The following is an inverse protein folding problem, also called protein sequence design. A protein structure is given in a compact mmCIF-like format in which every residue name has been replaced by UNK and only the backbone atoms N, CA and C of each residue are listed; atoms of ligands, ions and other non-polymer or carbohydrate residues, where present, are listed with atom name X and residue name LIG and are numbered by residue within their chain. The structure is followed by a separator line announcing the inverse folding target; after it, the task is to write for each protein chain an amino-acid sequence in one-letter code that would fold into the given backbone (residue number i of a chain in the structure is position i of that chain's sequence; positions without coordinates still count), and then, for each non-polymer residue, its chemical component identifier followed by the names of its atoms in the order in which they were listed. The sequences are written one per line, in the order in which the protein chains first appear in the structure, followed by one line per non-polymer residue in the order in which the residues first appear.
data_IF_460168100526
#
_entry.id   IF_460168100526
#
_cell.length_a   1.000
_cell.length_b   1.000
_cell.length_c   1.000
_cell.angle_alpha   90.00
_cell.angle_beta   90.00
_cell.angle_gamma   90.00
#
_symmetry.space_group_name_H-M   'P 1'
#
loop_
_entity.id
_entity.type
_entity.pdbx_description
1 polymer ?
#
# COMPACT_ATOMS: atom_id res chain seq x y z
N UNK A 1 3.20 21.67 17.70
CA UNK A 1 3.36 20.40 16.45
C UNK A 1 4.35 21.21 15.18
N UNK A 2 5.37 21.22 14.90
CA UNK A 2 6.42 21.43 13.62
C UNK A 2 5.96 20.97 12.48
N UNK A 3 5.82 21.92 11.59
CA UNK A 3 5.31 20.81 10.24
C UNK A 3 6.45 20.12 9.58
N UNK A 4 7.79 20.35 10.20
CA UNK A 4 8.68 19.53 9.86
C UNK A 4 8.45 18.21 10.13
N UNK A 5 7.08 17.66 10.70
CA UNK A 5 6.85 16.47 10.67
C UNK A 5 6.22 15.80 9.99
N UNK A 6 5.18 16.08 8.67
CA UNK A 6 4.95 16.50 7.72
C UNK A 6 5.97 15.44 6.61
N UNK A 7 6.57 14.43 6.94
CA UNK A 7 7.73 13.57 6.17
C UNK A 7 6.70 13.45 4.98
N UNK A 8 7.13 14.22 3.56
CA UNK A 8 6.84 13.65 2.26
C UNK A 8 6.26 12.45 2.25
N UNK A 9 5.83 11.30 2.44
CA UNK A 9 5.56 10.05 2.15
C UNK A 9 6.34 9.68 3.01
N UNK A 10 5.84 7.64 3.64
CA UNK A 10 6.75 7.19 4.58
C UNK A 10 7.85 6.48 4.04
N UNK A 11 8.67 7.50 3.08
CA UNK A 11 9.77 6.74 2.64
C UNK A 11 11.02 6.26 3.71
N UNK A 12 11.47 5.35 3.81
CA UNK A 12 12.62 4.97 4.40
C UNK A 12 13.92 5.33 3.61
N UNK A 13 15.22 6.16 3.75
CA UNK A 13 15.97 6.92 2.80
C UNK A 13 17.69 5.31 3.44
N UNK A 14 16.25 3.87 3.36
CA UNK A 14 17.59 2.76 3.66
C UNK A 14 18.72 2.47 2.09
N UNK A 15 19.84 1.90 2.40
CA UNK A 15 20.83 1.17 1.48
C UNK A 15 19.92 -0.11 1.65
N UNK A 16 18.99 -0.85 0.33
CA UNK A 16 19.35 -2.24 0.28
C UNK A 16 19.18 -2.20 -1.68
N UNK A 17 18.91 -3.39 -2.01
CA UNK A 17 18.95 -3.88 -3.62
C UNK A 17 17.53 -3.57 -3.80
N UNK A 18 16.12 -3.68 -3.28
CA UNK A 18 14.93 -3.36 -3.70
C UNK A 18 15.21 -1.63 -3.42
N UNK A 19 15.36 -0.80 -3.05
CA UNK A 19 15.87 0.90 -2.95
C UNK A 19 16.29 1.37 -4.26
N UNK A 20 17.46 0.20 -4.22
CA UNK A 20 18.38 0.39 -5.69
C UNK A 20 17.22 -0.02 -7.03
N UNK A 21 16.45 -0.71 -6.71
CA UNK A 21 15.67 -1.12 -8.38
C UNK A 21 15.28 0.57 -9.09
N UNK A 22 14.35 -0.07 -10.41
CA UNK A 22 13.98 0.98 -10.90
C UNK A 22 12.41 1.22 -10.38
N UNK A 23 11.80 2.03 -10.57
CA UNK A 23 10.59 2.56 -9.73
C UNK A 23 9.98 1.88 -10.86
N UNK A 24 10.20 1.62 -12.03
CA UNK A 24 9.37 1.02 -13.52
C UNK A 24 8.88 -0.26 -12.96
N UNK A 25 10.18 -1.32 -12.59
CA UNK A 25 10.03 -3.07 -12.21
C UNK A 25 9.42 -2.95 -10.34
N UNK A 26 9.54 -2.04 -9.42
CA UNK A 26 8.96 -2.28 -8.17
C UNK A 26 7.28 -1.94 -8.54
N UNK A 27 7.03 -0.92 -9.56
CA UNK A 27 5.55 -0.91 -9.57
C UNK A 27 5.24 -2.08 -10.62
N UNK A 28 5.85 -2.65 -11.65
CA UNK A 28 5.12 -3.69 -12.43
C UNK A 28 5.35 -5.20 -11.07
N UNK A 29 6.31 -5.12 -10.72
CA UNK A 29 6.64 -6.27 -9.64
C UNK A 29 4.92 -5.98 -8.90
N UNK A 30 4.71 -4.73 -7.76
CA UNK A 30 3.41 -4.58 -6.92
C UNK A 30 2.52 -5.11 -8.01
N UNK A 31 2.27 -4.56 -9.27
CA UNK A 31 1.01 -5.25 -9.65
C UNK A 31 0.80 -6.36 -10.13
N UNK A 32 1.81 -7.02 -10.36
CA UNK A 32 1.78 -8.29 -11.01
C UNK A 32 1.49 -9.30 -9.35
N UNK A 33 2.10 -8.88 -8.20
CA UNK A 33 2.09 -9.30 -6.68
C UNK A 33 0.19 -9.19 -6.46
N UNK A 34 -0.43 -8.13 -6.85
CA UNK A 34 -1.63 -7.76 -6.51
C UNK A 34 -2.50 -8.49 -7.64
N UNK A 35 -2.45 -9.07 -8.88
CA UNK A 35 -2.95 -9.39 -9.47
C UNK A 35 -3.20 -11.29 -9.41
N UNK A 36 -1.50 -11.51 -9.02
CA UNK A 36 -1.60 -13.00 -8.31
C UNK A 36 -2.13 -13.29 -6.79
N UNK A 37 -2.13 -12.42 -6.35
CA UNK A 37 -3.01 -12.93 -4.92
C UNK A 37 -4.90 -12.76 -5.32
N UNK A 38 -4.95 -12.25 -6.24
CA UNK A 38 -6.26 -12.13 -6.85
C UNK A 38 -6.54 -13.40 -7.07
N UNK A 39 -5.81 -14.05 -8.57
CA UNK A 39 -6.08 -15.79 -8.64
C UNK A 39 -5.36 -16.58 -8.16
N UNK A 40 -4.55 -16.23 -6.75
CA UNK A 40 -4.94 -17.22 -5.95
C UNK A 40 -6.21 -17.87 -4.81
N UNK A 41 -6.25 -19.39 -5.16
CA UNK A 41 -7.12 -20.28 -4.27
C UNK A 41 -6.67 -21.13 -3.83
N UNK A 42 -5.99 -21.33 -3.47
CA UNK A 42 -5.42 -22.44 -2.56
C UNK A 42 -4.82 -22.00 -1.39
N UNK A 43 -4.55 -22.72 -0.43
CA UNK A 43 -3.76 -22.22 0.81
C UNK A 43 -2.01 -22.45 0.20
N UNK A 44 -1.47 -23.42 -0.81
CA UNK A 44 -0.21 -23.47 -0.82
C UNK A 44 -0.03 -22.25 -2.21
N UNK A 45 -1.02 -21.44 -2.45
CA UNK A 45 -0.67 -20.30 -3.44
C UNK A 45 -0.38 -19.18 -2.67
N UNK A 46 -1.04 -19.07 -1.86
CA UNK A 46 -1.21 -18.12 -0.45
C UNK A 46 0.25 -18.38 0.39
N UNK A 47 1.31 -19.21 0.62
CA UNK A 47 1.84 -19.70 1.23
C UNK A 47 3.09 -19.81 0.19
N UNK A 48 3.12 -19.54 -0.57
CA UNK A 48 4.56 -19.15 -1.87
C UNK A 48 3.79 -17.00 -1.85
N UNK A 49 2.72 -17.10 -1.88
CA UNK A 49 3.24 -15.71 -1.70
C UNK A 49 3.55 -14.69 -0.91
N UNK A 50 2.95 -15.27 0.18
CA UNK A 50 3.66 -15.19 1.64
C UNK A 50 4.61 -14.74 1.85
N UNK A 51 5.48 -16.44 1.39
CA UNK A 51 7.10 -16.48 1.22
C UNK A 51 8.21 -15.28 0.62
N UNK A 52 7.49 -14.82 -0.85
CA UNK A 52 7.37 -14.01 -1.86
C UNK A 52 7.19 -12.62 -1.10
N UNK A 53 6.97 -12.07 -0.38
CA UNK A 53 6.37 -10.78 0.82
C UNK A 53 7.34 -10.73 1.50
N UNK A 54 7.34 -12.05 2.87
CA UNK A 54 8.52 -11.70 3.53
C UNK A 54 9.87 -11.71 3.22
N UNK A 55 10.31 -12.33 2.25
CA UNK A 55 11.41 -12.57 1.58
C UNK A 55 11.85 -10.92 0.84
N UNK A 56 10.85 -10.58 0.04
CA UNK A 56 10.88 -8.51 -0.24
C UNK A 56 11.31 -7.84 1.11
N UNK A 57 10.72 -8.00 2.03
CA UNK A 57 10.78 -7.31 3.55
C UNK A 57 12.05 -7.57 4.02
N UNK A 58 12.82 -8.71 3.83
CA UNK A 58 13.73 -9.13 4.43
C UNK A 58 14.85 -8.39 4.11
N UNK A 59 14.77 -8.56 2.39
CA UNK A 59 15.84 -7.89 1.74
C UNK A 59 15.39 -6.43 1.79
N UNK A 60 14.47 -5.82 2.08
CA UNK A 60 14.18 -4.41 1.57
C UNK A 60 14.59 -3.65 2.94
N UNK A 61 15.37 -4.47 4.09
CA UNK A 61 15.96 -3.61 5.61
C UNK A 61 14.85 -3.03 5.84
N UNK A 62 13.29 -2.61 5.49
CA UNK A 62 12.62 -2.39 6.36
C UNK A 62 12.08 -2.40 7.16
N UNK A 63 12.18 -2.01 8.48
CA UNK A 63 11.43 -2.55 9.57
C UNK A 63 10.15 -3.04 10.11
N UNK A 64 9.64 -4.06 9.93
CA UNK A 64 8.63 -4.96 10.20
C UNK A 64 7.68 -4.30 11.00
N UNK A 65 8.14 -4.08 12.19
CA UNK A 65 7.28 -3.18 13.16
C UNK A 65 6.48 -2.23 12.22
N UNK A 66 7.26 -1.40 11.32
CA UNK A 66 6.34 -0.02 10.74
C UNK A 66 5.57 -0.22 9.64
N UNK A 67 5.45 -1.29 8.71
CA UNK A 67 4.62 -2.01 8.08
C UNK A 67 3.07 -2.58 9.00
N UNK A 68 3.23 -3.13 10.27
CA UNK A 68 2.81 -4.06 11.10
C UNK A 68 1.82 -2.34 11.85
N UNK A 69 2.39 -1.56 12.15
CA UNK A 69 2.10 0.09 12.67
C UNK A 69 1.04 0.53 12.03
N UNK A 70 1.59 0.36 10.50
CA UNK A 70 0.51 1.19 9.11
C UNK A 70 -0.52 0.29 8.85
N UNK A 71 -0.43 -1.08 9.37
CA UNK A 71 -2.00 -2.12 9.48
C UNK A 71 -2.73 -1.81 10.64
N UNK A 72 -2.10 -1.36 11.53
CA UNK A 72 -3.26 -1.47 12.37
C UNK A 72 -4.35 -0.15 12.44
N UNK A 73 -4.38 0.53 11.96
CA UNK A 73 -5.91 1.09 11.80
C UNK A 73 -6.63 0.62 10.88
N UNK A 74 -6.29 -0.15 9.75
CA UNK A 74 -6.85 -1.03 8.64
C UNK A 74 -7.35 -2.48 9.44
N UNK A 75 -6.70 -2.46 10.38
CA UNK A 75 -7.15 -4.06 10.89
C UNK A 75 -8.34 -3.83 11.60
N UNK A 76 -9.08 -3.41 12.25
CA UNK A 76 -10.56 -3.18 12.72
C UNK A 76 -11.45 -3.63 11.32
N UNK A 77 -10.95 -2.04 10.40
CA UNK A 77 -12.18 -2.88 9.04
C UNK A 77 -11.71 -4.10 8.75
N UNK A 78 -10.88 -4.29 8.34
CA UNK A 78 -11.04 -5.81 8.07
C UNK A 78 -11.18 -7.00 8.87
N UNK A 79 -11.10 -6.66 10.33
CA UNK A 79 -11.53 -7.62 11.41
C UNK A 79 -13.57 -7.35 11.06
N UNK A 80 -14.15 -6.74 10.84
CA UNK A 80 -15.70 -6.14 10.73
C UNK A 80 -15.56 -6.60 9.57
N UNK A 81 -15.17 -6.87 8.50
CA UNK A 81 -15.63 -7.12 6.90
C UNK A 81 -15.56 -8.57 6.74
N UNK A 82 -14.51 -8.71 7.95
CA UNK A 82 -14.70 -11.06 8.36
C UNK A 82 -15.82 -11.25 8.92
N UNK A 83 -16.06 -10.46 10.12
CA UNK A 83 -17.13 -10.74 10.81
C UNK A 83 -18.67 -10.59 9.99
N UNK A 84 -18.82 -9.57 9.14
CA UNK A 84 -19.92 -9.39 8.43
C UNK A 84 -20.01 -10.77 7.09
N UNK A 85 -18.47 -11.17 6.28
CA UNK A 85 -18.59 -11.91 5.81
C UNK A 85 -18.94 -13.62 6.32
N UNK A 86 -18.56 -13.54 7.38
CA UNK A 86 -18.82 -14.79 8.33
C UNK A 86 -20.23 -15.21 8.53
N UNK A 87 -21.05 -14.14 8.50
CA UNK A 87 -22.63 -14.08 8.77
C UNK A 87 -23.52 -14.55 7.46
N UNK A 88 -22.59 -13.89 6.59
CA UNK A 88 -23.55 -13.49 5.02
C UNK A 88 -23.34 -14.28 3.92
N UNK A 89 -21.78 -15.25 4.30
CA UNK A 89 -21.88 -16.13 3.13
C UNK A 89 -22.49 -17.23 3.10
N UNK A 90 -23.23 -17.27 2.27
CA UNK A 90 -24.26 -18.81 2.35
C UNK A 90 -23.00 -19.91 1.96
N UNK A 91 -23.76 -21.09 2.76
CA UNK A 91 -22.36 -22.55 2.45
C UNK A 91 -23.58 -23.31 2.64
N UNK A 92 -23.05 -25.08 2.47
CA UNK A 92 -23.73 -26.56 2.56
C UNK A 92 -23.48 -26.71 4.02
N UNK A 93 -22.49 -26.72 4.19
CA UNK A 93 -21.71 -27.19 5.52
C UNK A 93 -21.98 -26.15 6.60
N UNK A 94 -23.26 -26.02 7.28
CA UNK A 94 -23.50 -25.40 8.51
C UNK A 94 -23.05 -26.04 9.77
N UNK A 95 -22.32 -25.32 10.35
CA UNK A 95 -21.44 -25.59 11.37
C UNK A 95 -22.34 -24.54 12.57
N UNK A 96 -22.72 -23.63 12.35
CA UNK A 96 -24.06 -22.89 13.69
C UNK A 96 -24.62 -22.19 12.83
N UNK A 97 -26.18 -22.54 13.51
CA UNK A 97 -27.23 -21.63 13.15
C UNK A 97 -27.72 -20.99 14.96
N UNK A 98 -27.74 -19.82 14.29
CA UNK A 98 -28.42 -19.00 15.10
C UNK A 98 -29.50 -17.84 14.53
N UNK A 99 -30.64 -18.54 14.88
CA UNK A 99 -31.58 -17.35 14.65
C UNK A 99 -31.76 -17.01 13.25
N UNK A 100 -31.13 -15.97 12.86
CA UNK A 100 -31.04 -15.28 11.32
C UNK A 100 -29.52 -15.56 11.16
N UNK A 101 -28.53 -16.17 11.73
CA UNK A 101 -27.62 -16.21 11.48
C UNK A 101 -26.71 -17.43 11.44
N UNK A 102 -26.40 -17.92 9.86
CA UNK A 102 -25.73 -18.98 9.79
C UNK A 102 -24.31 -18.75 9.71
N UNK A 103 -23.58 -19.86 10.42
CA UNK A 103 -22.20 -19.82 10.41
C UNK A 103 -21.95 -21.07 9.78
N UNK A 104 -21.25 -21.20 8.39
CA UNK A 104 -20.85 -21.89 7.15
C UNK A 104 -19.36 -22.44 7.40
N UNK A 105 -19.18 -23.43 7.07
CA UNK A 105 -17.77 -23.49 6.57
C UNK A 105 -17.00 -23.31 6.21
N UNK A 106 -17.93 -22.43 4.84
CA UNK A 106 -17.16 -21.71 3.48
C UNK A 106 -17.17 -20.89 4.13
N UNK A 107 -18.08 -19.93 4.65
CA UNK A 107 -17.86 -18.93 4.98
C UNK A 107 -16.84 -18.52 5.91
N UNK A 108 -16.01 -19.54 7.52
CA UNK A 108 -15.05 -19.04 7.83
C UNK A 108 -13.81 -19.22 6.97
N UNK A 109 -13.84 -20.25 5.64
CA UNK A 109 -12.47 -20.34 5.42
C UNK A 109 -12.72 -19.13 4.35
N UNK A 110 -13.78 -18.71 3.52
CA UNK A 110 -14.13 -17.40 3.20
C UNK A 110 -12.98 -16.15 3.47
N UNK A 111 -13.83 -15.76 4.81
CA UNK A 111 -13.40 -14.99 5.71
C UNK A 111 -11.78 -14.90 5.90
N UNK A 112 -11.31 -16.16 6.31
CA UNK A 112 -9.83 -16.05 6.48
C UNK A 112 -9.06 -16.07 5.12
N UNK A 113 -8.91 -16.49 4.11
CA UNK A 113 -8.58 -15.45 2.84
C UNK A 113 -8.30 -14.04 2.95
N UNK A 114 -9.70 -13.93 3.14
CA UNK A 114 -9.93 -12.55 2.48
C UNK A 114 -9.27 -11.50 3.58
N UNK A 115 -9.22 -12.56 4.98
CA UNK A 115 -8.31 -11.44 5.72
C UNK A 115 -6.94 -11.48 5.31
N UNK A 116 -6.47 -12.68 5.27
CA UNK A 116 -5.36 -12.81 4.82
C UNK A 116 -4.85 -12.47 3.37
N UNK A 117 -5.78 -11.87 2.34
CA UNK A 117 -5.33 -11.47 1.13
C UNK A 117 -5.06 -10.05 1.22
N UNK A 118 -6.27 -9.58 2.09
CA UNK A 118 -6.32 -7.80 2.66
C UNK A 118 -4.78 -7.55 2.81
N UNK A 119 -4.77 -8.25 4.20
CA UNK A 119 -3.31 -7.98 4.92
C UNK A 119 -2.11 -7.85 3.82
N UNK A 120 -2.15 -9.04 3.23
CA UNK A 120 -1.25 -9.18 2.43
C UNK A 120 -0.65 -7.67 1.30
N UNK A 121 -2.14 -7.85 0.44
CA UNK A 121 -2.08 -6.53 -0.26
C UNK A 121 -1.49 -5.22 0.16
N UNK A 122 -2.05 -4.92 1.28
CA UNK A 122 -1.70 -3.90 2.42
C UNK A 122 -0.15 -3.87 2.73
N UNK A 123 0.49 -4.91 2.90
CA UNK A 123 1.98 -5.21 3.54
C UNK A 123 2.65 -4.89 1.86
N UNK A 124 2.13 -5.34 0.92
CA UNK A 124 2.76 -5.29 -0.35
C UNK A 124 3.23 -3.64 -0.63
N UNK A 125 2.09 -2.93 -0.30
CA UNK A 125 2.05 -1.44 -0.99
C UNK A 125 2.77 -0.65 -0.13
N UNK A 126 2.21 -1.02 1.40
CA UNK A 126 3.55 -0.43 2.28
C UNK A 126 4.86 -0.54 1.98
N UNK A 127 5.31 -1.73 1.49
CA UNK A 127 6.42 -1.85 1.14
C UNK A 127 7.12 -1.42 -0.04
N UNK A 128 6.13 -1.06 -1.33
CA UNK A 128 6.24 -0.29 -1.90
C UNK A 128 6.59 1.65 -1.61
N UNK A 129 5.46 1.80 -1.13
CA UNK A 129 5.72 3.46 -0.34
C UNK A 129 6.85 3.47 0.68
N UNK A 130 7.23 2.44 1.22
CA UNK A 130 8.84 2.27 2.11
C UNK A 130 9.93 2.63 0.94
N UNK A 131 9.69 2.15 0.32
CA UNK A 131 10.95 1.58 -0.36
C UNK A 131 11.02 2.64 -1.97
N UNK A 132 9.80 3.32 -2.19
CA UNK A 132 10.30 4.64 -3.29
C UNK A 132 9.42 5.77 -2.88
N UNK A 133 10.18 6.97 -3.32
CA UNK A 133 10.39 7.84 -3.04
C UNK A 133 9.11 8.13 -4.16
N UNK A 134 8.06 9.36 -3.65
CA UNK A 134 6.84 9.76 -4.06
C UNK A 134 6.89 10.33 -5.80
N UNK A 135 8.74 11.04 -5.64
CA UNK A 135 8.95 11.92 -6.79
C UNK A 135 9.21 10.43 -8.12
N UNK A 136 9.72 9.83 -7.19
CA UNK A 136 10.26 8.33 -8.42
C UNK A 136 9.52 7.51 -8.58
N UNK A 137 8.30 7.55 -7.99
CA UNK A 137 6.77 6.46 -8.19
C UNK A 137 6.21 7.53 -9.31
N UNK A 138 6.53 8.63 -9.07
CA UNK A 138 5.65 9.72 -10.47
C UNK A 138 6.46 9.10 -11.62
N UNK A 139 7.92 9.46 -11.73
CA UNK A 139 8.46 9.22 -13.24
C UNK A 139 8.50 7.70 -13.19
N UNK A 140 8.59 6.37 -12.65
CA UNK A 140 8.08 5.31 -13.01
C UNK A 140 6.54 5.31 -13.43
N UNK A 141 5.40 5.89 -13.31
CA UNK A 141 4.35 5.89 -13.42
C UNK A 141 4.36 6.17 -14.69
N UNK A 142 4.78 7.70 -14.96
CA UNK A 142 5.12 8.06 -16.20
C UNK A 142 5.04 7.72 -17.82
N UNK A 143 6.52 6.65 -16.89
CA UNK A 143 7.34 5.87 -17.77
C UNK A 143 6.30 4.09 -18.16
N UNK A 144 5.62 3.98 -17.47
CA UNK A 144 4.87 2.85 -17.24
C UNK A 144 3.34 3.11 -18.15
N UNK A 145 2.88 4.86 -18.18
CA UNK A 145 1.59 4.68 -19.12
C UNK A 145 2.34 5.57 -20.16
N UNK A 146 3.27 5.50 -20.86
CA UNK A 146 3.71 6.14 -22.12
C UNK A 146 3.39 5.28 -22.96
N UNK A 147 2.75 4.40 -22.99
CA UNK A 147 2.14 3.66 -24.41
C UNK A 147 0.69 4.31 -24.65
N UNK A 148 0.28 5.23 -23.46
CA UNK A 148 -1.49 5.35 -23.79
C UNK A 148 -0.97 6.86 -24.61
N UNK A 149 -0.24 7.39 -24.56
CA UNK A 149 -0.02 8.71 -25.54
C UNK A 149 -0.50 8.28 -26.89
N UNK A 150 -0.45 7.07 -27.51
CA UNK A 150 -0.98 6.58 -28.56
C UNK A 150 -2.38 6.61 -28.61
N UNK A 151 -3.40 6.58 -27.23
CA UNK A 151 -4.80 7.14 -27.55
C UNK A 151 -4.91 8.45 -26.80
N UNK A 152 -4.25 9.47 -27.19
CA UNK A 152 -3.91 10.61 -26.72
C UNK A 152 -4.06 11.19 -25.56
N UNK A 153 -3.62 10.23 -24.47
CA UNK A 153 -3.89 10.67 -23.20
C UNK A 153 -2.15 11.33 -22.97
N UNK A 154 -2.52 12.92 -22.20
CA UNK A 154 -1.17 13.48 -21.60
C UNK A 154 -0.26 13.23 -20.79
N UNK A 155 0.10 12.07 -20.64
CA UNK A 155 0.43 11.31 -19.35
C UNK A 155 1.69 11.82 -19.48
N UNK A 156 2.73 12.46 -20.35
CA UNK A 156 3.68 13.72 -19.90
C UNK A 156 3.71 14.96 -19.00
N UNK A 157 2.53 15.71 -19.50
CA UNK A 157 2.23 16.49 -19.19
C UNK A 157 1.55 16.54 -17.57
N UNK A 158 0.52 15.66 -17.32
CA UNK A 158 0.02 15.33 -16.03
C UNK A 158 1.35 15.27 -14.85
N UNK A 159 2.36 13.77 -15.21
CA UNK A 159 3.69 14.07 -14.86
C UNK A 159 4.71 15.19 -14.73
N UNK A 160 4.58 15.61 -15.53
CA UNK A 160 5.23 16.99 -15.13
C UNK A 160 4.53 18.00 -14.31
N UNK A 161 3.38 18.40 -14.11
CA UNK A 161 2.53 18.68 -13.24
C UNK A 161 3.13 18.62 -11.62
N UNK A 162 2.77 16.84 -11.59
CA UNK A 162 2.85 16.05 -10.51
C UNK A 162 4.23 16.17 -10.02
N UNK A 163 5.28 16.48 -10.79
CA UNK A 163 6.61 16.18 -10.47
C UNK A 163 6.97 17.68 -9.81
N UNK A 164 6.24 18.71 -10.55
CA UNK A 164 6.80 20.15 -10.16
C UNK A 164 6.08 20.29 -9.09
N UNK A 165 4.59 19.72 -8.30
CA UNK A 165 4.09 19.88 -6.75
C UNK A 165 4.53 19.35 -5.92
N UNK A 166 5.31 18.18 -6.14
CA UNK A 166 6.13 17.34 -5.37
C UNK A 166 6.78 18.33 -5.08
N UNK A 167 7.69 18.53 -6.31
CA UNK A 167 9.29 19.52 -5.63
C UNK A 167 8.89 20.50 -4.81
N UNK A 168 7.51 21.09 -4.61
CA UNK A 168 7.30 22.84 -4.18
C UNK A 168 7.00 22.73 -3.02
N UNK A 169 6.53 21.31 -2.31
CA UNK A 169 5.81 21.19 -1.62
C UNK A 169 6.61 21.23 -0.23
N UNK A 170 7.56 20.58 -0.27
CA UNK A 170 9.00 21.17 1.12
C UNK A 170 9.08 22.17 1.15
N UNK A 171 9.32 23.03 -0.46
CA UNK A 171 10.00 24.85 -0.32
C UNK A 171 8.70 25.15 0.33
N UNK A 172 7.04 25.18 0.14
CA UNK A 172 6.18 25.41 0.82
C UNK A 172 6.14 25.37 2.21
N UNK A 173 6.62 24.40 2.64
CA UNK A 173 6.48 23.60 4.21
C UNK A 173 7.16 24.93 4.68
N UNK A 174 8.82 25.15 3.98
CA UNK A 174 9.91 25.82 4.72
C UNK A 174 9.46 27.13 4.89
N UNK A 175 8.69 27.86 3.33
CA UNK A 175 8.45 29.32 3.69
C UNK A 175 7.82 29.37 4.56
N UNK A 176 6.51 28.58 4.67
CA UNK A 176 5.57 28.72 5.70
C UNK A 176 6.22 29.08 7.35
N UNK A 177 6.90 27.64 7.64
CA UNK A 177 7.72 28.20 8.67
C UNK A 177 8.57 29.50 8.88
N UNK A 178 8.94 29.52 8.23
CA UNK A 178 10.09 30.54 8.51
C UNK A 178 8.78 32.41 9.00
N UNK A 179 7.67 32.03 7.97
CA UNK A 179 6.93 33.22 8.28
C UNK A 179 5.87 33.05 9.51
N UNK A 180 5.54 31.73 9.48
CA UNK A 180 4.94 31.76 11.56
C UNK A 180 6.71 32.32 12.00
N UNK A 181 7.53 31.98 11.89
CA UNK A 181 8.33 31.96 13.28
C UNK A 181 8.54 34.05 12.92
N UNK A 182 8.63 34.01 12.27
CA UNK A 182 8.87 35.80 11.81
C UNK A 182 7.43 36.56 12.71
N UNK A 183 6.37 35.92 12.45
CA UNK A 183 5.09 36.55 12.93
C UNK A 183 4.89 36.19 14.24
N UNK A 184 5.47 35.24 15.26
CA UNK A 184 5.81 34.72 16.58
C UNK A 184 6.95 35.66 17.31
N UNK A 185 8.05 36.37 16.20
CA UNK A 185 8.93 37.15 16.58
C UNK A 185 8.50 38.24 17.11
N UNK A 186 7.29 39.23 16.45
CA UNK A 186 6.24 40.14 16.19
C UNK A 186 5.07 40.49 17.25
N UNK A 187 5.18 39.33 18.24
CA UNK A 187 4.41 39.12 19.23
C UNK A 187 3.28 38.88 18.66
#
# INVERSE_FOLDING_TARGET
MSLKDITLGQYFPLNSFIHRLDPRTKLLAVILYIVALFLAKSFVTYGIMLAVLVSSIAISKVPPKSILRGMKPILFIVVFTAVLNLFYTPGEHVLAQFWIFTITLEGVLQAFFMVIRIMMLIAGTFLLTYTTSPILLTDGLESLLNPLKAVKVPVHELAMIMSIALRFIPTLIEETDKIMSAQRARG
#
